data_IF_592353698144
#
_entry.id   IF_592353698144
#
_cell.length_a   1.000
_cell.length_b   1.000
_cell.length_c   1.000
_cell.angle_alpha   90.00
_cell.angle_beta   90.00
_cell.angle_gamma   90.00
#
_symmetry.space_group_name_H-M   'P 1'
#
loop_
_entity.id
_entity.type
_entity.pdbx_description
1 polymer ?
#
# COMPACT_ATOMS: atom_id res chain seq x y z
N UNK A 1 10.50 -28.57 -23.05
CA UNK A 1 9.58 -27.35 -22.77
C UNK A 1 8.51 -26.62 -23.53
N UNK A 2 7.11 -26.66 -23.21
CA UNK A 2 5.85 -26.17 -24.45
C UNK A 2 5.98 -24.95 -23.97
N UNK A 3 6.13 -24.23 -25.20
CA UNK A 3 5.97 -22.45 -25.10
C UNK A 3 4.61 -21.57 -24.43
N UNK A 4 3.40 -22.74 -25.02
CA UNK A 4 2.20 -22.30 -24.47
C UNK A 4 2.02 -21.95 -23.18
N UNK A 5 2.26 -23.58 -22.62
CA UNK A 5 2.69 -23.73 -21.04
C UNK A 5 3.02 -22.73 -20.28
N UNK A 6 4.06 -22.39 -20.46
CA UNK A 6 5.04 -21.65 -19.86
C UNK A 6 4.29 -20.33 -20.09
N UNK A 7 3.87 -19.71 -21.16
CA UNK A 7 2.53 -18.85 -20.98
C UNK A 7 1.84 -18.42 -20.65
N UNK A 8 1.05 -19.60 -20.21
CA UNK A 8 -0.05 -19.56 -19.18
C UNK A 8 0.73 -19.53 -17.93
N UNK A 9 1.38 -19.86 -17.60
CA UNK A 9 2.06 -20.30 -15.78
C UNK A 9 2.25 -18.82 -15.70
N UNK A 10 2.83 -18.02 -16.80
CA UNK A 10 3.16 -16.63 -16.98
C UNK A 10 2.14 -15.66 -16.43
N UNK A 11 1.20 -15.97 -17.05
CA UNK A 11 -0.40 -15.47 -16.85
C UNK A 11 -0.66 -15.57 -15.54
N UNK A 12 -0.88 -17.07 -15.59
CA UNK A 12 -1.68 -17.45 -13.80
C UNK A 12 -1.01 -16.41 -13.10
N UNK A 13 0.68 -16.21 -12.77
CA UNK A 13 1.40 -15.60 -11.68
C UNK A 13 0.84 -14.16 -11.96
N UNK A 14 0.84 -13.84 -13.05
CA UNK A 14 0.55 -12.35 -13.27
C UNK A 14 -0.86 -11.73 -12.55
N UNK A 15 -2.08 -12.63 -13.24
CA UNK A 15 -3.18 -12.48 -12.28
C UNK A 15 -3.05 -12.48 -10.95
N UNK A 16 -2.76 -13.49 -10.43
CA UNK A 16 -2.29 -13.65 -8.83
C UNK A 16 -2.01 -12.53 -8.27
N UNK A 17 -1.06 -11.99 -8.64
CA UNK A 17 0.13 -10.68 -8.24
C UNK A 17 -0.74 -9.58 -8.38
N UNK A 18 -1.84 -9.18 -9.25
CA UNK A 18 -2.73 -8.70 -9.06
C UNK A 18 -3.96 -8.56 -8.33
N UNK A 19 -4.54 -9.48 -7.96
CA UNK A 19 -5.42 -9.82 -7.24
C UNK A 19 -4.78 -9.57 -5.48
N UNK A 20 -3.65 -10.76 -5.58
CA UNK A 20 -2.79 -9.74 -4.15
C UNK A 20 -2.65 -8.11 -4.00
N UNK A 21 -2.16 -7.46 -4.79
CA UNK A 21 -2.12 -5.97 -5.16
C UNK A 21 -3.46 -5.84 -4.97
N UNK A 22 -4.85 -5.86 -5.12
CA UNK A 22 -5.91 -5.05 -4.73
C UNK A 22 -7.03 -5.75 -3.59
N UNK A 23 -6.09 -6.61 -3.52
CA UNK A 23 -6.76 -7.10 -1.68
C UNK A 23 -6.10 -6.38 -1.06
N UNK A 24 -4.64 -5.68 -0.93
CA UNK A 24 -3.84 -5.05 0.05
C UNK A 24 -4.39 -3.76 1.05
N UNK A 25 -4.31 -4.26 1.69
CA UNK A 25 -5.20 -3.42 3.35
C UNK A 25 -3.97 -3.03 4.06
N UNK A 26 -3.53 -1.78 4.14
CA UNK A 26 -2.71 -1.15 4.59
C UNK A 26 -3.01 0.06 5.57
N UNK A 27 -3.00 0.20 6.64
CA UNK A 27 -3.01 0.69 7.68
C UNK A 27 -1.71 1.60 7.80
N UNK A 28 -2.34 2.97 8.40
CA UNK A 28 -1.13 3.97 9.06
C UNK A 28 -1.56 5.02 9.50
N UNK A 29 -1.11 5.97 10.79
CA UNK A 29 -1.64 6.48 11.80
C UNK A 29 -0.39 7.76 11.50
N UNK A 30 -0.98 8.63 12.45
CA UNK A 30 -0.03 9.70 12.50
C UNK A 30 -0.99 10.44 14.31
N UNK A 31 0.21 11.24 14.84
CA UNK A 31 -0.34 11.90 15.84
C UNK A 31 -0.61 11.17 16.76
N UNK A 32 0.13 9.84 16.69
CA UNK A 32 0.02 9.11 18.29
C UNK A 32 -1.19 8.15 18.21
N UNK A 33 -1.36 8.35 16.71
CA UNK A 33 -2.93 7.62 16.19
C UNK A 33 -4.04 8.62 16.63
N UNK A 34 -4.06 9.85 15.97
CA UNK A 34 -4.98 10.35 16.64
C UNK A 34 -5.94 10.69 15.16
N UNK A 35 -5.06 10.21 13.82
CA UNK A 35 -5.77 9.94 12.35
C UNK A 35 -5.51 8.75 12.17
N UNK A 36 -6.39 7.95 11.77
CA UNK A 36 -5.69 6.21 11.52
C UNK A 36 -6.62 6.41 9.91
N UNK A 37 -5.44 5.77 8.85
CA UNK A 37 -6.13 5.58 7.25
C UNK A 37 -6.06 4.12 7.24
N UNK A 38 -6.73 3.69 6.05
CA UNK A 38 -6.67 2.10 5.40
C UNK A 38 -6.90 2.48 4.29
N UNK A 39 -5.41 1.98 3.49
CA UNK A 39 -5.52 2.30 1.84
C UNK A 39 -5.54 0.79 1.07
N UNK A 40 -6.02 0.50 0.22
CA UNK A 40 -5.48 -0.73 -1.09
C UNK A 40 -4.59 -0.40 -1.45
N UNK A 41 -4.02 -1.55 -2.25
CA UNK A 41 -3.03 -1.44 -3.10
C UNK A 41 -2.65 -0.59 -4.45
N UNK A 42 -4.08 -0.45 -4.41
CA UNK A 42 -4.27 0.41 -6.06
C UNK A 42 -3.76 2.40 -5.08
N UNK A 43 -3.95 2.17 -4.28
CA UNK A 43 -3.92 3.64 -3.49
C UNK A 43 -4.98 4.35 -2.90
N UNK A 44 -5.92 3.67 -3.50
CA UNK A 44 -7.35 4.28 -2.64
C UNK A 44 -7.57 4.17 -1.43
N UNK A 45 -7.82 5.34 -1.16
CA UNK A 45 -8.22 5.40 0.88
C UNK A 45 -9.22 4.64 1.13
N UNK A 46 -9.40 3.92 1.76
CA UNK A 46 -10.65 2.95 2.20
C UNK A 46 -11.34 3.39 3.33
N UNK A 47 -10.69 3.70 4.46
CA UNK A 47 -11.15 4.98 5.65
C UNK A 47 -10.34 5.67 6.36
N UNK A 48 -10.99 6.34 7.15
CA UNK A 48 -9.98 7.44 7.69
C UNK A 48 -11.09 7.73 8.99
N UNK A 49 -10.60 7.25 10.09
CA UNK A 49 -10.70 8.03 11.42
C UNK A 49 -10.28 9.07 11.91
N UNK A 50 -10.23 9.79 12.35
CA UNK A 50 -9.98 11.26 13.58
C UNK A 50 -10.70 10.75 14.39
N UNK A 51 -9.60 10.91 15.54
CA UNK A 51 -10.30 11.25 17.13
C UNK A 51 -10.78 11.84 17.26
N UNK A 52 -12.50 12.41 17.67
CA UNK A 52 -12.81 13.94 17.83
C UNK A 52 -12.09 15.00 19.13
N UNK A 53 -11.49 14.19 19.26
CA UNK A 53 -10.78 15.66 20.61
C UNK A 53 -9.64 16.08 19.67
N UNK A 54 -9.18 15.66 18.54
CA UNK A 54 -8.48 17.02 18.05
C UNK A 54 -9.38 17.73 16.84
N UNK A 55 -10.15 17.87 16.78
CA UNK A 55 -11.28 18.47 16.15
C UNK A 55 -11.91 19.92 16.59
N UNK A 56 -11.55 21.00 16.70
CA UNK A 56 -11.40 22.41 16.72
C UNK A 56 -10.91 23.19 16.11
N UNK A 57 -11.99 24.26 15.90
CA UNK A 57 -11.55 25.06 15.22
C UNK A 57 -10.44 25.76 15.44
N UNK A 58 -9.57 25.85 16.37
CA UNK A 58 -8.43 26.42 16.52
C UNK A 58 -7.22 25.51 16.24
N UNK A 59 -7.37 24.71 15.95
CA UNK A 59 -6.32 23.45 15.23
C UNK A 59 -6.54 22.54 14.49
N UNK A 60 -7.54 23.71 13.11
CA UNK A 60 -7.81 22.34 11.95
C UNK A 60 -6.45 22.46 11.05
N UNK A 61 -4.84 23.58 10.99
CA UNK A 61 -4.36 23.33 10.66
C UNK A 61 -3.32 22.30 10.98
N UNK A 62 -3.26 21.92 12.05
CA UNK A 62 -2.78 20.61 12.95
C UNK A 62 -3.33 19.44 12.57
N UNK A 63 -4.94 19.56 12.43
CA UNK A 63 -5.73 18.23 11.80
C UNK A 63 -5.45 17.91 10.19
N UNK A 64 -4.97 19.03 9.22
CA UNK A 64 -4.71 18.99 7.98
C UNK A 64 -3.43 18.08 8.07
N UNK A 65 -2.64 18.65 8.70
CA UNK A 65 -1.08 17.93 8.76
C UNK A 65 -0.97 16.58 9.01
N UNK A 66 -1.95 16.58 10.08
CA UNK A 66 -2.08 15.14 10.40
C UNK A 66 -3.01 13.99 9.35
N UNK A 67 -3.91 14.33 8.80
CA UNK A 67 -4.47 13.60 8.07
C UNK A 67 -3.40 13.77 6.68
N UNK A 68 -2.75 14.43 6.34
CA UNK A 68 -1.74 14.63 5.10
C UNK A 68 -0.66 13.70 5.38
N UNK A 69 0.05 13.45 6.57
CA UNK A 69 0.75 12.65 7.10
C UNK A 69 0.44 11.06 7.07
N UNK A 70 -0.59 11.07 7.64
CA UNK A 70 -0.88 9.29 7.77
C UNK A 70 -1.65 8.86 6.24
N UNK A 71 -1.99 10.05 5.26
CA UNK A 71 -1.98 9.54 3.67
C UNK A 71 -1.33 9.38 3.11
N UNK A 72 -0.15 9.89 3.51
CA UNK A 72 1.73 9.66 2.55
C UNK A 72 2.26 8.74 3.50
N UNK A 73 1.75 8.53 4.09
CA UNK A 73 2.69 7.12 5.45
C UNK A 73 2.10 5.81 4.57
N UNK A 74 0.65 5.86 4.77
CA UNK A 74 0.12 4.77 3.98
C UNK A 74 0.58 4.58 2.72
N UNK A 75 0.51 5.32 1.91
CA UNK A 75 0.84 5.43 0.48
C UNK A 75 2.50 4.70 0.10
N UNK A 76 3.06 5.37 1.07
CA UNK A 76 4.45 4.59 1.13
C UNK A 76 4.72 3.30 1.64
N UNK A 77 3.53 2.92 2.33
CA UNK A 77 3.82 1.66 2.48
C UNK A 77 3.34 0.36 1.87
N UNK A 78 2.35 1.27 0.97
CA UNK A 78 1.53 0.11 0.00
C UNK A 78 2.80 0.31 -1.00
N UNK A 79 3.68 0.96 -1.52
CA UNK A 79 4.50 0.70 -2.60
C UNK A 79 5.56 0.17 -1.88
N UNK A 80 5.90 -0.19 -0.40
CA UNK A 80 6.96 -1.17 0.02
C UNK A 80 6.26 -2.46 0.18
N UNK A 81 4.91 -2.62 0.19
CA UNK A 81 4.23 -3.91 0.26
C UNK A 81 4.48 -4.58 -1.55
N UNK A 82 4.11 -3.39 -2.43
CA UNK A 82 4.28 -4.35 -3.94
C UNK A 82 5.75 -4.53 -4.05
N UNK A 83 6.37 -3.47 -3.55
CA UNK A 83 8.20 -4.12 -4.02
C UNK A 83 8.31 -5.01 -3.39
N UNK A 84 7.72 -5.72 -1.75
CA UNK A 84 8.11 -6.59 -1.48
C UNK A 84 7.66 -8.02 -2.42
N UNK A 85 5.90 -8.01 -2.74
CA UNK A 85 5.74 -8.71 -3.54
C UNK A 85 6.60 -9.30 -4.89
N UNK A 86 6.61 -8.03 -5.18
CA UNK A 86 7.28 -8.55 -6.73
C UNK A 86 8.89 -9.02 -6.20
N UNK A 87 9.25 -8.43 -5.24
CA UNK A 87 10.74 -9.06 -4.92
C UNK A 87 10.55 -10.71 -4.78
N UNK A 88 9.65 -10.81 -3.92
CA UNK A 88 9.40 -12.14 -3.66
C UNK A 88 8.94 -13.32 -4.77
N UNK A 89 8.57 -12.38 -5.93
CA UNK A 89 8.24 -13.00 -6.94
C UNK A 89 9.59 -13.31 -8.57
N UNK A 90 10.76 -12.52 -7.70
CA UNK A 90 11.93 -12.73 -8.36
C UNK A 90 12.99 -13.24 -7.12
N UNK A 91 12.10 -14.04 -6.39
CA UNK A 91 13.28 -14.50 -5.56
C UNK A 91 14.62 -15.18 -5.67
N UNK A 92 14.02 -16.24 -6.77
CA UNK A 92 15.50 -16.69 -7.28
C UNK A 92 16.14 -16.13 -8.33
N UNK A 93 16.10 -15.05 -8.71
CA UNK A 93 16.55 -14.34 -9.76
C UNK A 93 17.16 -12.52 -9.07
N UNK A 94 18.45 -12.74 -8.80
CA UNK A 94 19.18 -11.98 -8.48
C UNK A 94 18.95 -11.13 -9.90
N UNK A 95 18.43 -9.54 -10.21
CA UNK A 95 18.48 -8.93 -11.55
C UNK A 95 18.96 -7.88 -11.17
N UNK A 96 20.56 -7.48 -11.56
CA UNK A 96 21.47 -6.12 -11.09
C UNK A 96 20.57 -5.01 -11.58
N UNK A 97 20.56 -3.88 -11.08
CA UNK A 97 19.83 -2.75 -10.95
C UNK A 97 18.89 -2.10 -10.45
N UNK A 98 17.75 -3.70 -9.66
CA UNK A 98 16.32 -3.71 -9.23
C UNK A 98 16.27 -3.62 -8.12
N UNK A 99 17.80 -4.07 -6.90
CA UNK A 99 17.77 -3.93 -6.14
C UNK A 99 18.93 -2.66 -5.78
#
# INVERSE_FOLDING_TARGET
>A
MNPQKLMNQLKQAQERMQQEIATLQIEAASGGGMVKVVMDGQKNLKSLRIDPEVVSKEEVEMLQDLVTAAVNEAARKVDEEIQEKIGGLAGGMKIPGLL
#
